data_IF_311508244298
#
_entry.id   IF_311508244298
#
_cell.length_a   1.000
_cell.length_b   1.000
_cell.length_c   1.000
_cell.angle_alpha   90.00
_cell.angle_beta   90.00
_cell.angle_gamma   90.00
#
_symmetry.space_group_name_H-M   'P 1'
#
loop_
_entity.id
_entity.type
_entity.pdbx_description
1 polymer ?
#
# COMPACT_ATOMS: atom_id res chain seq x y z
N UNK A 1 -1.44 -49.73 -32.07
CA UNK A 1 -1.15 -49.93 -30.92
C UNK A 1 -0.19 -49.28 -30.06
N UNK A 2 1.10 -48.92 -30.78
CA UNK A 2 1.79 -48.53 -30.07
C UNK A 2 1.93 -46.78 -29.51
N UNK A 3 0.91 -45.98 -30.20
CA UNK A 3 1.03 -44.70 -30.27
C UNK A 3 -0.13 -44.27 -29.05
N UNK A 4 -0.97 -45.36 -28.82
CA UNK A 4 -1.79 -45.24 -27.74
C UNK A 4 -1.36 -45.42 -26.08
N UNK A 5 -0.60 -46.25 -26.30
CA UNK A 5 0.49 -46.65 -24.87
C UNK A 5 1.50 -45.25 -24.56
N UNK A 6 1.77 -44.35 -25.21
CA UNK A 6 2.90 -43.07 -25.44
C UNK A 6 1.55 -42.48 -24.00
N UNK A 7 0.45 -42.10 -24.44
CA UNK A 7 -0.81 -40.89 -24.48
C UNK A 7 -0.68 -41.09 -22.62
N UNK A 8 -0.92 -42.58 -22.41
CA UNK A 8 -1.13 -42.80 -20.57
C UNK A 8 0.52 -42.40 -19.62
N UNK A 9 1.41 -42.47 -20.45
CA UNK A 9 2.84 -42.03 -19.55
C UNK A 9 3.16 -40.45 -18.88
N UNK A 10 2.08 -39.48 -20.33
CA UNK A 10 2.33 -38.14 -19.81
C UNK A 10 1.27 -37.60 -19.38
N UNK A 11 0.59 -38.38 -18.56
CA UNK A 11 -0.61 -38.17 -17.47
C UNK A 11 -0.66 -38.25 -16.38
N UNK A 12 0.66 -39.04 -16.17
CA UNK A 12 0.72 -39.55 -14.76
C UNK A 12 2.05 -38.81 -14.19
N UNK A 13 2.36 -37.61 -15.04
CA UNK A 13 3.99 -36.84 -14.62
C UNK A 13 3.08 -35.71 -14.00
N UNK A 14 1.44 -35.46 -14.43
CA UNK A 14 0.77 -33.66 -13.63
C UNK A 14 0.01 -34.57 -12.24
N UNK A 15 0.43 -34.83 -11.89
CA UNK A 15 -0.47 -35.08 -10.37
C UNK A 15 0.34 -35.78 -9.45
N UNK A 16 1.81 -35.30 -9.67
CA UNK A 16 2.76 -35.43 -8.33
C UNK A 16 3.70 -34.34 -8.23
N UNK A 17 3.50 -33.44 -8.44
CA UNK A 17 4.01 -32.19 -8.12
C UNK A 17 2.93 -31.14 -7.32
N UNK A 18 1.85 -31.60 -6.40
CA UNK A 18 0.89 -31.26 -5.43
C UNK A 18 0.74 -31.70 -4.18
N UNK A 19 1.75 -32.48 -4.30
CA UNK A 19 2.16 -33.12 -2.90
C UNK A 19 3.24 -32.98 -2.39
N UNK A 20 3.97 -31.58 -2.13
CA UNK A 20 5.46 -32.11 -1.45
C UNK A 20 5.99 -30.71 -0.83
N UNK A 21 4.81 -29.62 -0.48
CA UNK A 21 5.01 -28.48 0.08
C UNK A 21 4.34 -27.76 1.52
N UNK A 22 3.29 -29.33 1.99
CA UNK A 22 2.39 -29.51 2.88
C UNK A 22 3.38 -30.26 4.32
N UNK A 23 4.68 -29.97 4.37
CA UNK A 23 5.02 -30.28 5.75
C UNK A 23 6.17 -29.19 6.60
N UNK A 24 5.26 -28.86 7.48
CA UNK A 24 5.93 -28.17 8.31
C UNK A 24 5.75 -26.71 8.30
N UNK A 25 4.62 -25.80 8.81
CA UNK A 25 4.62 -24.16 9.30
C UNK A 25 3.17 -23.53 9.00
N UNK A 26 2.13 -24.46 8.67
CA UNK A 26 0.47 -23.81 7.57
C UNK A 26 -0.32 -23.21 8.98
N UNK A 27 -0.32 -23.69 10.23
CA UNK A 27 -1.55 -23.16 11.19
C UNK A 27 -1.44 -21.75 12.06
N UNK A 28 -0.26 -21.22 12.48
CA UNK A 28 -0.07 -20.39 13.02
C UNK A 28 0.01 -18.76 12.19
N UNK A 29 0.95 -19.31 11.36
CA UNK A 29 1.36 -18.19 10.45
C UNK A 29 -0.08 -17.98 9.38
N UNK A 30 -0.41 -18.66 8.82
CA UNK A 30 -1.80 -17.84 8.31
C UNK A 30 -2.91 -17.19 8.98
N UNK A 31 -3.49 -18.03 10.08
CA UNK A 31 -3.76 -16.75 11.20
C UNK A 31 -3.71 -15.46 10.86
N UNK A 32 -2.64 -15.58 11.18
CA UNK A 32 -1.76 -13.74 11.72
C UNK A 32 -1.86 -12.97 10.13
N UNK A 33 -1.49 -13.80 9.18
CA UNK A 33 -1.25 -13.12 7.90
C UNK A 33 -2.58 -12.81 7.25
N UNK A 34 -3.71 -13.47 7.55
CA UNK A 34 -5.18 -13.18 7.46
C UNK A 34 -5.63 -12.20 8.23
N UNK A 35 -5.66 -12.10 9.76
CA UNK A 35 -5.62 -11.31 10.16
C UNK A 35 -5.21 -9.31 9.53
N UNK A 36 -3.80 -9.68 9.35
CA UNK A 36 -3.32 -8.30 8.56
C UNK A 36 -4.28 -7.79 7.39
N UNK A 37 -4.33 -8.78 6.52
CA UNK A 37 -4.79 -8.50 5.03
C UNK A 37 -6.40 -8.55 5.27
N UNK A 38 -6.97 -9.35 6.33
CA UNK A 38 -8.32 -8.54 6.50
C UNK A 38 -8.53 -7.80 7.06
N UNK A 39 -8.14 -6.29 8.10
CA UNK A 39 -7.72 -5.24 8.43
C UNK A 39 -7.07 -4.93 6.69
N UNK A 40 -6.45 -4.69 6.15
CA UNK A 40 -6.12 -3.89 4.97
C UNK A 40 -6.91 -3.84 4.13
N UNK A 41 -7.54 -4.88 4.11
CA UNK A 41 -8.98 -4.94 2.89
C UNK A 41 -10.03 -4.17 3.42
N UNK A 42 -10.44 -4.42 4.59
CA UNK A 42 -11.86 -3.26 4.91
C UNK A 42 -11.09 -1.79 4.97
N UNK A 43 -9.87 -1.75 5.11
CA UNK A 43 -9.33 0.01 5.22
C UNK A 43 -9.22 0.66 3.55
N UNK A 44 -8.78 -0.31 2.44
CA UNK A 44 -8.63 -0.28 1.03
C UNK A 44 -10.07 -0.15 0.69
N UNK A 45 -11.08 -0.85 0.94
CA UNK A 45 -12.20 -0.86 0.58
C UNK A 45 -13.01 0.34 0.90
N UNK A 46 -13.05 1.14 2.47
CA UNK A 46 -13.37 1.99 2.78
C UNK A 46 -12.83 3.24 2.16
N UNK A 47 -11.62 3.56 2.07
CA UNK A 47 -11.02 4.49 1.13
C UNK A 47 -11.42 4.28 -0.13
N UNK A 48 -11.03 3.20 -0.96
CA UNK A 48 -11.64 3.90 -2.14
C UNK A 48 -13.51 3.98 -2.83
N UNK A 49 -14.07 3.51 -1.53
CA UNK A 49 -15.48 4.11 -1.52
C UNK A 49 -15.24 5.19 -1.56
N UNK A 50 -15.07 6.16 -0.08
CA UNK A 50 -15.12 7.10 0.11
C UNK A 50 -14.42 8.62 -0.80
N UNK A 51 -12.90 8.40 -1.32
CA UNK A 51 -12.15 8.79 -1.53
C UNK A 51 -12.44 8.85 -3.30
N UNK A 52 -12.98 7.90 -3.82
CA UNK A 52 -12.80 7.66 -5.27
C UNK A 52 -11.56 7.25 -5.79
N UNK A 53 -11.11 6.78 -5.09
CA UNK A 53 -9.11 6.03 -4.93
C UNK A 53 -9.33 4.85 -5.95
N UNK A 54 -7.89 4.06 -6.32
CA UNK A 54 -8.35 2.90 -6.44
C UNK A 54 -7.16 1.98 -5.92
N UNK A 55 -6.84 0.92 -4.74
CA UNK A 55 -5.82 0.37 -4.70
C UNK A 55 -5.32 -0.16 -5.30
N UNK A 56 -3.70 -0.44 -5.48
CA UNK A 56 -2.84 -1.06 -6.42
C UNK A 56 -2.02 -1.86 -5.61
N UNK A 57 -1.39 -1.84 -4.32
CA UNK A 57 -0.63 -2.55 -3.69
C UNK A 57 -0.59 -2.23 -2.47
N UNK A 58 -0.44 -3.08 -1.39
CA UNK A 58 -0.14 -3.34 0.07
C UNK A 58 1.48 -3.42 0.58
N UNK A 59 1.82 -2.71 1.21
CA UNK A 59 3.61 -2.74 1.90
C UNK A 59 3.00 -3.29 3.45
N UNK A 60 3.77 -4.23 3.42
CA UNK A 60 3.96 -4.88 5.17
C UNK A 60 5.11 -5.39 5.31
N UNK A 61 5.76 -4.77 6.77
CA UNK A 61 6.52 -5.32 7.23
C UNK A 61 6.43 -5.76 8.66
N UNK A 62 6.40 -7.42 8.59
CA UNK A 62 6.27 -7.96 9.65
C UNK A 62 7.59 -9.29 10.52
N UNK A 63 8.30 -8.69 10.18
CA UNK A 63 10.01 -9.55 10.54
C UNK A 63 9.70 -10.56 11.53
N UNK A 64 9.48 -12.01 11.82
CA UNK A 64 9.29 -12.35 12.53
C UNK A 64 7.86 -12.63 13.37
N UNK A 65 6.86 -12.47 12.60
CA UNK A 65 5.82 -12.57 12.58
C UNK A 65 4.95 -11.11 13.43
N UNK A 66 6.21 -10.13 13.66
CA UNK A 66 5.82 -8.86 14.36
C UNK A 66 5.53 -7.30 13.42
N UNK A 67 4.58 -6.96 13.57
CA UNK A 67 3.99 -6.01 12.26
C UNK A 67 4.62 -5.08 12.58
N UNK A 68 5.62 -4.52 11.99
CA UNK A 68 6.11 -2.97 12.29
C UNK A 68 5.57 -1.95 11.29
N UNK A 69 5.07 -1.79 10.41
CA UNK A 69 4.40 -1.36 9.37
C UNK A 69 3.93 -1.44 8.48
N UNK A 70 2.55 -1.16 8.20
CA UNK A 70 1.33 -1.41 7.36
C UNK A 70 1.33 -0.25 6.64
N UNK A 71 1.45 -0.72 4.90
CA UNK A 71 0.84 0.54 4.05
C UNK A 71 0.24 -0.01 2.63
N UNK A 72 -0.44 1.57 2.11
CA UNK A 72 -1.06 1.23 0.98
C UNK A 72 -1.02 1.90 0.00
N UNK A 73 -0.79 1.43 -1.36
CA UNK A 73 -1.19 2.65 -2.11
C UNK A 73 -1.81 2.37 -3.37
N UNK A 74 -2.25 3.72 -3.38
CA UNK A 74 -3.54 4.18 -4.41
C UNK A 74 -2.86 4.67 -5.98
N UNK A 75 -4.02 4.56 -6.47
CA UNK A 75 -4.04 5.40 -7.66
C UNK A 75 -5.18 6.74 -7.76
N UNK A 76 -4.84 7.65 -7.99
CA UNK A 76 -5.41 8.93 -8.21
C UNK A 76 -5.85 9.85 -9.08
N UNK A 77 -6.80 9.90 -9.92
CA UNK A 77 -6.73 11.17 -11.00
C UNK A 77 -6.12 12.72 -10.29
N UNK A 78 -5.52 13.35 -11.23
CA UNK A 78 -4.50 14.58 -10.86
C UNK A 78 -4.79 15.49 -12.54
N UNK A 79 -4.28 16.59 -12.40
CA UNK A 79 -3.42 17.55 -10.94
C UNK A 79 -4.06 17.83 -10.46
N UNK A 80 -3.56 17.80 -8.80
CA UNK A 80 -3.63 18.29 -7.70
C UNK A 80 -2.33 19.62 -7.18
N UNK A 81 -3.24 20.22 -6.91
CA UNK A 81 -2.16 21.48 -5.75
C UNK A 81 -1.19 20.61 -4.39
N UNK A 82 -0.19 20.87 -4.09
CA UNK A 82 0.47 20.12 -2.74
C UNK A 82 -0.27 20.15 -1.76
N UNK A 83 -0.92 21.29 -1.60
CA UNK A 83 -1.99 21.73 -0.91
C UNK A 83 -3.53 20.20 -0.15
N UNK A 84 -4.05 20.14 -1.68
CA UNK A 84 -5.23 19.51 -1.91
C UNK A 84 -4.60 18.01 -1.43
N UNK A 85 -3.14 17.47 -2.10
CA UNK A 85 -2.48 16.40 -1.82
C UNK A 85 -2.33 16.17 -0.45
N UNK A 86 -1.84 17.43 0.30
CA UNK A 86 -1.38 17.37 1.93
C UNK A 86 -2.55 16.61 2.63
N UNK A 87 -3.72 17.81 2.61
CA UNK A 87 -4.83 17.69 2.98
C UNK A 87 -5.67 16.04 3.18
N UNK A 88 -5.51 15.55 1.69
CA UNK A 88 -5.57 13.93 1.27
C UNK A 88 -4.69 12.72 2.37
N UNK A 89 -3.19 12.72 2.19
CA UNK A 89 -2.54 12.71 3.15
C UNK A 89 -2.72 11.97 4.48
N UNK A 90 -2.92 13.52 4.73
CA UNK A 90 -3.50 13.33 6.38
C UNK A 90 -4.57 13.08 6.84
N UNK A 91 -5.47 12.94 6.01
CA UNK A 91 -7.07 12.22 6.66
C UNK A 91 -7.11 11.10 5.99
N UNK A 92 -6.32 10.18 5.15
CA UNK A 92 -6.19 9.07 5.06
C UNK A 92 -5.45 8.72 6.16
N UNK A 93 -4.06 9.39 6.43
CA UNK A 93 -3.61 8.59 7.06
C UNK A 93 -4.04 8.37 8.58
N UNK A 94 -4.85 9.39 9.31
CA UNK A 94 -5.36 9.74 10.39
C UNK A 94 -6.74 8.80 10.44
N UNK A 95 -7.05 8.62 9.21
CA UNK A 95 -8.25 7.24 9.39
C UNK A 95 -7.79 6.10 9.09
N UNK A 96 -6.52 5.80 8.92
CA UNK A 96 -5.99 4.74 8.33
C UNK A 96 -5.10 4.46 10.71
N UNK A 97 -4.75 5.07 11.02
CA UNK A 97 -4.46 5.02 12.40
C UNK A 97 -6.08 4.86 13.38
N UNK A 98 -6.97 5.50 12.86
CA UNK A 98 -8.16 4.63 13.48
C UNK A 98 -8.37 3.21 13.35
N UNK A 99 -8.03 3.18 12.32
CA UNK A 99 -8.61 1.32 11.16
C UNK A 99 -7.87 0.18 12.35
N UNK A 100 -6.57 0.84 12.27
CA UNK A 100 -5.50 0.29 12.93
C UNK A 100 -5.29 -0.17 14.45
N UNK A 101 -5.82 1.00 15.14
CA UNK A 101 -5.81 1.14 16.92
C UNK A 101 -7.29 0.71 17.14
N UNK A 102 -8.11 0.51 16.13
CA UNK A 102 -9.63 0.38 17.15
C UNK A 102 -9.99 -1.38 16.60
N UNK A 103 -9.08 -2.25 15.78
CA UNK A 103 -8.93 -3.45 15.27
C UNK A 103 -8.50 -4.23 16.73
N UNK A 104 -8.93 -5.17 17.07
CA UNK A 104 -8.59 -5.95 18.26
C UNK A 104 -8.09 -7.26 17.64
N UNK A 105 -8.05 -7.64 17.11
CA UNK A 105 -7.85 -8.68 16.19
C UNK A 105 -5.96 -8.57 15.68
N UNK A 106 -6.18 -7.00 15.31
CA UNK A 106 -4.19 -6.83 15.25
C UNK A 106 -3.37 -6.91 15.95
N UNK A 107 -4.21 -6.22 17.17
CA UNK A 107 -3.12 -5.54 18.62
C UNK A 107 -2.44 -6.82 18.67
N UNK A 108 -2.57 -7.65 18.93
CA UNK A 108 -1.47 -8.81 19.68
C UNK A 108 -0.26 -9.24 18.64
N UNK A 109 -0.43 -8.16 17.38
CA UNK A 109 0.66 -8.76 16.73
C UNK A 109 1.48 -7.54 16.27
N UNK A 110 0.97 -6.71 16.60
CA UNK A 110 1.90 -4.90 16.60
C UNK A 110 3.26 -4.84 17.49
N UNK A 111 4.32 -4.46 16.80
CA UNK A 111 4.92 -4.25 17.85
C UNK A 111 5.47 -3.13 18.58
N UNK A 112 4.37 -1.97 18.58
CA UNK A 112 3.98 -0.95 19.56
C UNK A 112 2.57 -1.10 19.60
N UNK A 113 2.23 -0.77 20.60
CA UNK A 113 0.32 -0.10 20.77
C UNK A 113 0.45 1.33 21.72
N UNK A 114 -0.35 2.04 21.01
CA UNK A 114 -1.08 2.47 19.67
C UNK A 114 0.09 2.27 18.58
N UNK A 115 -0.35 1.92 17.21
CA UNK A 115 0.28 2.43 16.06
C UNK A 115 0.48 3.93 15.79
N UNK A 116 1.50 4.76 15.55
CA UNK A 116 1.51 6.56 15.08
C UNK A 116 1.65 6.34 14.25
N UNK A 117 1.91 7.75 13.34
CA UNK A 117 1.73 7.94 11.53
C UNK A 117 3.79 7.58 11.38
N UNK A 118 4.37 7.09 12.21
CA UNK A 118 5.80 6.20 11.55
C UNK A 118 5.72 4.81 11.43
N UNK A 119 4.19 3.81 11.92
CA UNK A 119 4.43 2.70 11.48
C UNK A 119 2.98 2.52 10.51
N UNK A 120 3.02 3.68 9.59
CA UNK A 120 2.06 3.33 8.85
C UNK A 120 2.61 4.12 7.17
N UNK A 121 2.06 3.73 5.86
CA UNK A 121 2.59 4.07 4.91
C UNK A 121 1.21 4.38 4.17
N UNK A 122 1.08 5.38 3.26
CA UNK A 122 0.01 5.59 2.31
C UNK A 122 0.93 6.18 1.14
N UNK A 123 0.78 5.58 -0.26
CA UNK A 123 1.30 6.34 -1.71
C UNK A 123 0.63 6.88 -1.97
N UNK A 124 0.13 7.98 -3.08
CA UNK A 124 -0.56 8.08 -4.26
C UNK A 124 0.26 8.39 -5.49
N UNK A 125 -0.08 7.60 -6.16
CA UNK A 125 0.12 7.76 -8.08
C UNK A 125 -0.96 8.50 -8.20
N UNK A 126 -0.54 9.54 -8.81
CA UNK A 126 -1.38 10.93 -9.67
C UNK A 126 -1.40 10.09 -11.53
N UNK A 127 -2.59 9.82 -12.18
CA UNK A 127 -2.62 9.74 -13.06
C UNK A 127 -3.47 11.16 -14.08
N UNK A 128 -3.68 11.53 -15.18
CA UNK A 128 -4.36 12.04 -15.70
C UNK A 128 -5.47 11.48 -16.28
N UNK A 129 -6.51 12.21 -16.95
CA UNK A 129 -7.78 11.61 -17.49
C UNK A 129 -7.39 10.09 -18.27
N UNK A 130 -7.08 10.23 -19.15
CA UNK A 130 -6.23 9.45 -19.94
C UNK A 130 -5.19 7.96 -19.40
N UNK A 131 -5.40 7.90 -18.18
CA UNK A 131 -4.91 7.26 -17.42
C UNK A 131 -3.36 7.08 -17.70
N UNK A 132 -2.02 8.60 -17.95
CA UNK A 132 -0.80 8.18 -17.87
C UNK A 132 -0.54 8.95 -16.94
N UNK A 133 0.48 8.78 -16.70
CA UNK A 133 1.16 9.12 -15.68
C UNK A 133 1.11 10.37 -15.41
N UNK A 134 1.26 11.00 -14.22
CA UNK A 134 1.93 12.59 -14.50
C UNK A 134 3.28 12.76 -14.47
N UNK A 135 3.77 13.35 -15.50
CA UNK A 135 5.29 14.18 -16.01
C UNK A 135 5.48 15.94 -15.32
N UNK A 136 6.30 16.28 -15.46
CA UNK A 136 6.55 17.74 -14.78
C UNK A 136 5.37 18.76 -15.58
N UNK A 137 5.22 19.33 -15.18
CA UNK A 137 5.39 20.30 -14.01
C UNK A 137 4.27 19.98 -12.91
N UNK A 138 3.46 18.83 -13.11
CA UNK A 138 2.86 18.19 -11.71
C UNK A 138 3.64 16.84 -10.96
N UNK A 139 2.98 17.03 -9.70
CA UNK A 139 3.78 16.12 -8.56
C UNK A 139 2.58 14.84 -9.25
N UNK A 140 3.98 13.64 -9.66
CA UNK A 140 3.06 12.29 -9.72
C UNK A 140 3.25 11.42 -9.14
N UNK A 141 3.64 11.43 -7.88
CA UNK A 141 3.47 10.62 -6.42
C UNK A 141 4.07 11.45 -5.24
N UNK A 142 3.13 11.33 -4.57
CA UNK A 142 2.93 11.81 -2.90
C UNK A 142 2.79 10.90 -2.05
N UNK A 143 3.75 10.54 -1.02
CA UNK A 143 3.55 9.52 0.49
C UNK A 143 3.63 10.55 1.49
N UNK A 144 3.00 9.53 2.49
CA UNK A 144 2.95 9.71 3.69
C UNK A 144 3.85 8.26 4.11
N UNK A 145 4.99 8.42 4.86
CA UNK A 145 6.17 7.39 5.37
C UNK A 145 6.75 7.68 6.43
N UNK A 146 7.02 7.21 7.65
CA UNK A 146 7.70 7.03 8.75
C UNK A 146 7.46 8.75 9.19
N UNK A 147 6.37 9.18 9.50
CA UNK A 147 6.30 10.23 9.75
C UNK A 147 6.43 12.10 9.27
N UNK A 148 7.01 11.32 7.64
CA UNK A 148 7.04 12.35 6.50
C UNK A 148 6.59 12.52 5.22
N UNK A 149 5.92 13.37 5.15
CA UNK A 149 5.27 13.37 3.73
C UNK A 149 6.39 13.85 2.67
N UNK A 150 6.07 13.24 1.19
CA UNK A 150 7.04 13.62 0.33
C UNK A 150 6.58 13.58 -1.27
N UNK A 151 7.00 14.71 -1.77
CA UNK A 151 6.00 14.98 -3.13
C UNK A 151 7.04 14.63 -3.98
N UNK A 152 6.53 13.78 -4.80
CA UNK A 152 7.77 13.79 -6.17
C UNK A 152 7.36 14.56 -7.81
N UNK A 153 7.53 15.12 -8.31
CA UNK A 153 7.96 15.72 -9.70
C UNK A 153 8.72 14.74 -10.67
N UNK A 154 8.10 13.93 -11.25
CA UNK A 154 8.60 12.75 -12.51
C UNK A 154 9.16 13.32 -13.31
N UNK A 155 9.90 12.73 -14.13
CA UNK A 155 10.61 13.28 -15.61
C UNK A 155 10.45 11.71 -16.44
N UNK A 156 10.89 11.74 -17.69
CA UNK A 156 11.27 10.46 -18.60
C UNK A 156 12.02 10.69 -19.01
N UNK A 157 13.02 10.06 -18.75
CA UNK A 157 14.44 10.02 -19.75
C UNK A 157 14.51 8.91 -20.52
N UNK A 158 14.74 8.91 -21.76
CA UNK A 158 14.89 7.73 -22.60
C UNK A 158 14.10 6.64 -22.06
N UNK A 159 12.41 6.75 -22.46
CA UNK A 159 11.77 5.94 -21.77
C UNK A 159 11.90 4.98 -20.73
N UNK A 160 12.68 6.18 -19.58
CA UNK A 160 12.60 5.58 -17.82
C UNK A 160 12.00 6.54 -16.88
N UNK A 161 11.25 6.45 -16.39
CA UNK A 161 10.89 7.05 -15.19
C UNK A 161 11.45 7.42 -14.52
N UNK A 162 12.18 9.13 -14.01
CA UNK A 162 13.05 9.44 -13.33
C UNK A 162 12.40 10.82 -12.00
N UNK A 163 13.03 10.90 -10.97
CA UNK A 163 12.79 11.96 -10.10
C UNK A 163 13.25 13.26 -10.37
N UNK A 164 12.46 14.26 -11.13
CA UNK A 164 13.16 15.49 -10.82
C UNK A 164 13.41 15.95 -9.77
N UNK A 165 12.37 15.94 -8.70
CA UNK A 165 12.45 16.66 -7.70
C UNK A 165 11.62 16.02 -6.49
N UNK A 166 12.33 16.22 -5.59
CA UNK A 166 11.11 15.82 -4.22
C UNK A 166 11.10 17.17 -2.93
N UNK A 167 10.15 17.14 -3.05
CA UNK A 167 9.90 17.88 -1.69
C UNK A 167 9.72 17.22 -0.48
N UNK A 168 9.85 17.44 0.99
CA UNK A 168 9.39 17.23 1.97
C UNK A 168 8.77 17.76 3.22
N UNK A 169 8.30 17.54 4.28
CA UNK A 169 7.88 17.87 5.01
C UNK A 169 7.34 16.80 6.63
N UNK A 170 7.58 17.52 7.71
CA UNK A 170 7.09 16.19 8.66
C UNK A 170 5.38 16.06 8.44
N UNK A 171 4.96 15.06 9.35
CA UNK A 171 3.69 15.17 9.63
C UNK A 171 2.72 16.44 10.51
N UNK A 172 3.79 17.22 11.26
CA UNK A 172 3.56 18.11 12.31
C UNK A 172 3.87 19.59 11.36
N UNK A 173 4.40 19.39 10.81
CA UNK A 173 4.79 20.53 9.38
C UNK A 173 2.86 20.87 8.98
N UNK A 174 3.18 19.69 7.91
CA UNK A 174 1.88 19.59 7.39
C UNK A 174 0.76 19.71 8.32
N UNK A 175 0.27 19.18 9.08
CA UNK A 175 -0.91 19.49 10.26
C UNK A 175 -1.03 21.32 10.43
N UNK A 176 0.25 21.69 10.85
CA UNK A 176 0.43 22.83 10.99
C UNK A 176 0.07 23.77 9.68
N UNK A 177 0.52 23.42 8.98
CA UNK A 177 0.21 24.02 7.72
C UNK A 177 -1.49 24.06 6.56
N UNK A 178 -2.09 23.26 7.13
CA UNK A 178 -3.53 23.17 7.42
C UNK A 178 -4.30 24.43 8.06
N UNK A 179 -4.08 23.99 9.25
CA UNK A 179 -4.53 24.85 10.52
C UNK A 179 -4.39 26.40 10.60
N UNK A 180 -3.38 26.61 9.64
CA UNK A 180 -2.74 27.94 9.43
C UNK A 180 -4.07 28.38 8.44
N UNK A 181 -4.18 28.08 7.41
CA UNK A 181 -5.18 28.51 6.59
C UNK A 181 -6.97 28.51 7.10
N UNK A 182 -7.14 27.69 7.97
CA UNK A 182 -8.51 28.02 8.52
C UNK A 182 -8.77 29.11 8.98
N UNK A 183 -8.02 30.46 9.38
CA UNK A 183 -8.18 31.02 10.07
C UNK A 183 -8.06 32.48 9.32
#
# INVERSE_FOLDING_TARGET
MKKMLSLMYLLSFFLMSCETQNYQNGEDRSSRGQVVNDLLYRIENSFEKKYKINAIATNISMPGGVVKLLGLDFQMLGPLSKEEIRKILITLSEEFLVFVNSDEAIKPYLKNYPFRIENIGITLFFIDSQRMDLDDPYIGIAEISRGFLEYKILITIDDIPSFKSTSKESYEEALEALNRKEI
#
